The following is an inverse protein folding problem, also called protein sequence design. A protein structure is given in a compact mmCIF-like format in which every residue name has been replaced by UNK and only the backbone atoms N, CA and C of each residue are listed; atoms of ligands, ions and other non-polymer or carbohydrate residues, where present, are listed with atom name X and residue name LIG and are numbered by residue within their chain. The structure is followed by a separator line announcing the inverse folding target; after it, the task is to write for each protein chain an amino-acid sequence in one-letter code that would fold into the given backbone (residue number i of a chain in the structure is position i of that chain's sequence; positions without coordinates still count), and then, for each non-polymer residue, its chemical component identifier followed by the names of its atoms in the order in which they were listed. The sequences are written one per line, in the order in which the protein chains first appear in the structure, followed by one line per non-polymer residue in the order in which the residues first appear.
data_IF_517772540298
#
_entry.id   IF_517772540298
#
_cell.length_a   1.000
_cell.length_b   1.000
_cell.length_c   1.000
_cell.angle_alpha   90.00
_cell.angle_beta   90.00
_cell.angle_gamma   90.00
#
_symmetry.space_group_name_H-M   'P 1'
#
loop_
_entity.id
_entity.type
_entity.pdbx_description
1 polymer ?
#
# COMPACT_ATOMS: atom_id res chain seq x y z
N UNK A 1 -39.96 70.42 -2.06
CA UNK A 1 -41.26 69.79 -1.95
C UNK A 1 -41.05 68.21 -2.11
N UNK A 2 -42.38 68.16 -1.31
CA UNK A 2 -42.20 66.42 -1.04
C UNK A 2 -42.90 66.30 -1.89
N UNK A 3 -43.34 65.17 -2.67
CA UNK A 3 -44.71 64.28 -3.64
C UNK A 3 -45.01 63.61 -2.88
N UNK A 4 -45.81 63.62 -1.84
CA UNK A 4 -46.71 62.53 -1.45
C UNK A 4 -47.35 61.61 -2.35
N UNK A 5 -47.09 60.37 -2.85
CA UNK A 5 -47.57 59.24 -3.59
C UNK A 5 -48.60 58.04 -3.04
N UNK A 6 -50.14 58.69 -2.86
CA UNK A 6 -50.70 57.88 -2.19
C UNK A 6 -50.83 56.08 -2.63
N UNK A 7 -50.52 55.25 -1.38
CA UNK A 7 -50.12 53.82 -1.64
C UNK A 7 -51.11 52.86 -1.85
N UNK A 8 -50.56 51.77 -2.76
CA UNK A 8 -51.42 50.52 -2.25
C UNK A 8 -50.43 49.70 -1.45
N UNK A 9 -50.66 48.69 -0.37
CA UNK A 9 -49.99 48.31 0.52
C UNK A 9 -49.09 47.32 -0.08
N UNK A 10 -47.33 48.02 -0.03
CA UNK A 10 -46.28 46.80 0.20
C UNK A 10 -46.62 45.44 0.17
N UNK A 11 -46.05 44.01 -0.38
CA UNK A 11 -46.05 43.09 0.32
C UNK A 11 -44.75 42.66 0.79
N UNK A 12 -43.96 44.07 0.68
CA UNK A 12 -42.66 44.55 2.04
C UNK A 12 -42.16 45.48 2.32
N UNK A 13 -42.86 45.87 3.50
CA UNK A 13 -42.81 47.13 4.02
C UNK A 13 -41.29 47.63 4.51
N UNK A 14 -40.59 48.06 3.20
CA UNK A 14 -39.61 48.63 3.53
C UNK A 14 -39.76 50.14 2.34
N UNK A 15 -39.64 51.08 2.71
CA UNK A 15 -39.51 52.16 2.15
C UNK A 15 -37.89 52.63 1.77
N UNK A 16 -37.49 51.99 0.71
CA UNK A 16 -35.84 52.56 0.62
C UNK A 16 -35.97 53.54 0.20
N UNK A 17 -35.05 54.48 0.70
CA UNK A 17 -34.93 55.78 0.23
C UNK A 17 -33.64 55.69 -0.22
N UNK A 18 -33.29 56.25 -1.67
CA UNK A 18 -31.70 56.39 -1.78
C UNK A 18 -31.64 57.60 -2.30
N UNK A 19 -30.70 58.40 -1.84
CA UNK A 19 -29.87 59.33 -2.08
C UNK A 19 -29.48 59.76 -3.48
N UNK A 20 -29.46 60.24 -4.58
CA UNK A 20 -29.00 60.13 -5.46
C UNK A 20 -28.69 61.38 -5.97
N UNK A 21 -27.30 62.09 -5.87
CA UNK A 21 -26.58 62.47 -6.84
C UNK A 21 -27.67 63.96 -7.53
N UNK A 22 -27.76 64.86 -7.71
CA UNK A 22 -28.36 65.90 -8.15
C UNK A 22 -28.39 65.59 -9.75
N UNK A 23 -26.62 65.39 -10.27
CA UNK A 23 -26.60 65.70 -11.44
C UNK A 23 -26.77 64.08 -12.23
N UNK A 24 -26.88 62.96 -11.63
CA UNK A 24 -27.09 61.05 -12.06
C UNK A 24 -28.70 61.80 -11.81
N UNK A 25 -29.25 62.63 -10.81
CA UNK A 25 -31.05 62.27 -10.91
C UNK A 25 -31.08 63.18 -12.03
N UNK A 26 -30.84 64.36 -13.20
CA UNK A 26 -31.42 64.59 -14.20
C UNK A 26 -30.91 63.52 -15.18
N UNK A 27 -29.70 63.21 -15.45
CA UNK A 27 -29.28 62.01 -16.06
C UNK A 27 -30.52 60.84 -16.17
N UNK A 28 -30.63 60.35 -15.10
CA UNK A 28 -31.68 59.30 -15.20
C UNK A 28 -33.13 59.85 -15.51
N UNK A 29 -33.46 60.61 -15.56
CA UNK A 29 -34.80 61.66 -15.75
C UNK A 29 -34.89 61.58 -16.94
N UNK A 30 -33.75 62.28 -17.82
CA UNK A 30 -33.95 62.02 -19.01
C UNK A 30 -33.70 60.99 -19.72
N UNK A 31 -33.06 59.32 -19.32
CA UNK A 31 -32.91 58.69 -20.07
C UNK A 31 -34.76 58.18 -19.71
N UNK A 32 -35.13 58.19 -18.16
CA UNK A 32 -36.67 57.91 -18.10
C UNK A 32 -37.69 58.49 -19.19
N UNK A 33 -37.45 60.05 -18.90
CA UNK A 33 -38.21 60.65 -20.51
C UNK A 33 -38.23 60.06 -21.87
N UNK A 34 -36.74 60.03 -22.44
CA UNK A 34 -36.83 58.87 -23.44
C UNK A 34 -37.22 57.85 -23.47
N UNK A 35 -37.69 57.41 -22.84
CA UNK A 35 -38.55 55.41 -22.84
C UNK A 35 -40.48 55.91 -22.51
N UNK A 36 -40.33 57.03 -22.31
CA UNK A 36 -41.64 57.02 -22.03
C UNK A 36 -42.36 57.16 -20.88
N UNK A 37 -41.19 56.73 -19.43
CA UNK A 37 -41.49 55.78 -18.46
C UNK A 37 -41.15 57.13 -17.36
N UNK A 38 -42.19 56.84 -16.02
CA UNK A 38 -42.15 57.93 -15.41
C UNK A 38 -40.24 57.78 -14.60
N UNK A 39 -39.71 58.07 -13.96
CA UNK A 39 -38.32 58.58 -13.30
C UNK A 39 -38.66 56.98 -12.33
N UNK A 40 -39.92 57.30 -11.48
CA UNK A 40 -39.80 55.96 -10.42
C UNK A 40 -40.06 54.37 -11.00
N UNK A 41 -40.65 54.63 -11.78
CA UNK A 41 -40.20 52.69 -12.49
C UNK A 41 -39.08 52.99 -13.40
N UNK A 42 -38.57 53.46 -13.60
CA UNK A 42 -37.34 53.59 -14.30
C UNK A 42 -36.19 53.06 -13.34
N UNK A 43 -36.02 53.91 -11.83
CA UNK A 43 -35.02 53.96 -10.81
C UNK A 43 -35.58 52.22 -10.51
N UNK A 44 -36.96 51.94 -10.34
CA UNK A 44 -37.91 50.48 -9.85
C UNK A 44 -36.75 49.73 -10.85
N UNK A 45 -36.70 49.59 -12.10
CA UNK A 45 -36.64 48.66 -13.31
C UNK A 45 -34.59 48.46 -13.14
N UNK A 46 -33.94 49.61 -12.50
CA UNK A 46 -32.42 49.45 -12.54
C UNK A 46 -32.09 48.91 -11.19
N UNK A 47 -33.09 49.01 -10.21
CA UNK A 47 -32.92 48.35 -8.91
C UNK A 47 -33.09 46.96 -8.83
N UNK A 48 -34.28 46.70 -9.85
CA UNK A 48 -35.10 45.19 -9.56
C UNK A 48 -33.46 44.41 -10.86
N UNK A 49 -33.11 44.82 -11.51
CA UNK A 49 -32.34 44.58 -12.51
C UNK A 49 -30.62 44.06 -11.49
N UNK A 50 -30.49 45.08 -11.02
CA UNK A 50 -29.02 45.36 -9.85
C UNK A 50 -29.18 43.89 -9.14
N UNK A 51 -30.37 44.26 -8.22
CA UNK A 51 -30.77 43.09 -7.37
C UNK A 51 -30.82 41.67 -8.28
N UNK A 52 -31.40 41.30 -9.04
CA UNK A 52 -30.80 40.30 -10.19
C UNK A 52 -29.56 39.60 -10.44
N UNK A 53 -29.28 40.65 -11.07
CA UNK A 53 -27.73 39.93 -11.24
C UNK A 53 -26.74 40.20 -10.07
N UNK A 54 -26.73 40.94 -8.84
CA UNK A 54 -26.22 40.59 -7.33
C UNK A 54 -26.86 39.02 -6.96
N UNK A 55 -27.73 38.68 -7.28
CA UNK A 55 -28.35 37.27 -7.06
C UNK A 55 -27.87 36.28 -7.58
N UNK A 56 -27.50 36.37 -9.12
CA UNK A 56 -27.05 35.41 -9.75
C UNK A 56 -25.48 35.55 -9.75
N UNK A 57 -25.13 36.17 -9.63
CA UNK A 57 -23.44 36.58 -8.90
C UNK A 57 -22.95 36.10 -7.67
N UNK A 58 -24.00 36.34 -6.65
CA UNK A 58 -24.01 35.50 -5.73
C UNK A 58 -24.31 33.73 -5.63
N UNK A 59 -25.24 33.50 -6.36
CA UNK A 59 -25.19 31.91 -6.83
C UNK A 59 -23.86 30.97 -7.42
N UNK A 60 -23.19 32.07 -8.08
CA UNK A 60 -22.40 31.75 -8.97
C UNK A 60 -20.96 31.33 -8.14
N UNK A 61 -20.61 32.40 -7.35
CA UNK A 61 -19.72 32.14 -5.86
C UNK A 61 -19.63 31.19 -5.28
N UNK A 62 -21.01 30.58 -4.65
CA UNK A 62 -21.25 29.86 -3.47
C UNK A 62 -21.05 28.82 -4.79
N UNK A 63 -21.59 28.20 -5.93
CA UNK A 63 -21.27 27.41 -6.67
C UNK A 63 -19.69 27.17 -6.55
N UNK A 64 -18.68 27.89 -6.79
CA UNK A 64 -17.07 28.07 -7.17
C UNK A 64 -16.90 27.55 -5.33
N UNK A 65 -17.65 28.58 -4.71
CA UNK A 65 -16.96 27.64 -3.31
C UNK A 65 -17.01 26.83 -2.85
N UNK A 66 -18.09 26.14 -3.47
CA UNK A 66 -18.48 24.03 -3.20
C UNK A 66 -17.43 23.57 -3.80
N UNK A 67 -17.67 23.80 -5.15
CA UNK A 67 -15.96 23.35 -5.95
C UNK A 67 -14.78 23.39 -5.25
N UNK A 68 -14.55 24.31 -4.60
CA UNK A 68 -12.99 24.60 -4.20
C UNK A 68 -12.89 24.11 -3.64
N UNK A 69 -13.76 24.08 -2.12
CA UNK A 69 -13.98 22.74 -1.07
C UNK A 69 -14.12 21.25 -2.11
N UNK A 70 -14.38 21.23 -2.43
CA UNK A 70 -14.66 19.63 -3.18
C UNK A 70 -13.07 19.30 -3.61
N UNK A 71 -12.17 20.38 -4.44
CA UNK A 71 -11.19 20.20 -4.53
C UNK A 71 -10.38 20.00 -3.61
N UNK A 72 -10.48 20.82 -3.00
CA UNK A 72 -9.37 21.23 -1.49
C UNK A 72 -9.28 19.47 -0.79
N UNK A 73 -10.49 19.14 -0.66
CA UNK A 73 -10.83 17.54 -0.01
C UNK A 73 -10.31 16.55 -0.58
N UNK A 74 -10.14 16.15 -2.32
CA UNK A 74 -9.96 15.40 -3.05
C UNK A 74 -8.39 15.87 -3.21
N UNK A 75 -7.83 16.83 -3.02
CA UNK A 75 -6.14 16.94 -2.65
C UNK A 75 -5.57 16.76 -1.45
N UNK A 76 -6.14 16.70 -0.29
CA UNK A 76 -6.22 16.18 0.85
C UNK A 76 -6.05 14.89 0.75
N UNK A 77 -7.36 13.73 0.25
CA UNK A 77 -7.00 12.92 0.26
C UNK A 77 -5.85 11.92 -0.47
N UNK A 78 -5.43 12.52 -1.74
CA UNK A 78 -4.30 12.33 -2.54
C UNK A 78 -2.84 12.25 -1.66
N UNK A 79 -2.89 13.20 -1.22
CA UNK A 79 -2.09 13.47 -0.16
C UNK A 79 -1.85 12.35 1.14
N UNK A 80 -2.69 12.59 1.79
CA UNK A 80 -2.70 11.48 2.54
C UNK A 80 -2.41 9.72 2.32
N UNK A 81 -2.64 9.54 0.61
CA UNK A 81 -2.60 8.23 -0.12
C UNK A 81 -1.10 8.26 -0.40
N UNK A 82 -0.29 9.70 -0.74
CA UNK A 82 1.18 9.70 -1.13
C UNK A 82 1.94 9.12 -0.11
N UNK A 83 1.38 10.02 1.01
CA UNK A 83 2.15 9.54 2.11
C UNK A 83 2.04 8.01 3.14
N UNK A 84 0.88 7.82 2.70
CA UNK A 84 0.83 6.21 3.37
C UNK A 84 1.71 5.39 2.06
N UNK A 85 1.53 5.73 0.82
CA UNK A 85 2.46 4.81 -0.16
C UNK A 85 4.31 5.35 0.13
N UNK A 86 4.44 6.29 0.48
CA UNK A 86 5.89 6.93 0.72
C UNK A 86 5.94 5.64 1.87
N UNK A 87 5.39 5.73 2.95
CA UNK A 87 6.01 5.04 3.96
C UNK A 87 6.03 3.27 3.86
N UNK A 88 5.01 2.96 3.36
CA UNK A 88 4.80 1.18 2.70
C UNK A 88 6.67 1.38 2.05
N UNK A 89 6.99 2.45 1.03
CA UNK A 89 8.45 2.55 0.38
C UNK A 89 9.38 2.03 1.05
N UNK A 90 9.54 2.81 2.59
CA UNK A 90 10.45 2.99 2.92
C UNK A 90 10.20 1.59 4.19
N UNK A 91 8.95 0.75 3.96
CA UNK A 91 9.15 -0.47 4.89
C UNK A 91 9.71 -1.38 4.08
N UNK A 92 9.30 -1.12 2.73
CA UNK A 92 9.99 -2.40 2.03
C UNK A 92 11.90 -2.29 2.10
N UNK A 93 11.99 -1.11 1.81
CA UNK A 93 13.62 -0.63 1.85
C UNK A 93 14.25 -1.57 3.03
N UNK A 94 13.81 -1.04 4.08
CA UNK A 94 14.26 -1.81 5.09
C UNK A 94 14.41 -3.70 5.18
N UNK A 95 13.27 -3.77 4.82
CA UNK A 95 13.05 -5.38 4.47
C UNK A 95 14.07 -6.01 3.29
N UNK A 96 14.24 -5.41 2.35
CA UNK A 96 15.18 -5.45 1.66
C UNK A 96 16.83 -5.46 2.03
N UNK A 97 17.20 -4.39 2.81
CA UNK A 97 18.28 -4.36 3.42
C UNK A 97 18.69 -5.40 4.45
N UNK A 98 17.56 -5.65 5.29
CA UNK A 98 17.34 -7.02 5.88
C UNK A 98 18.17 -8.13 5.35
N UNK A 99 17.08 -8.45 4.28
CA UNK A 99 17.76 -9.61 3.30
C UNK A 99 18.70 -9.28 2.45
N UNK A 100 19.56 -8.68 2.00
CA UNK A 100 21.04 -8.58 1.71
C UNK A 100 21.58 -8.75 2.88
N UNK A 101 21.51 -8.40 3.78
CA UNK A 101 22.36 -8.67 4.81
C UNK A 101 22.71 -10.07 5.39
N UNK A 102 21.30 -11.03 5.58
CA UNK A 102 21.35 -11.88 6.08
C UNK A 102 22.16 -13.09 4.57
N UNK A 103 21.40 -12.73 3.50
CA UNK A 103 22.06 -13.58 1.79
C UNK A 103 23.51 -14.07 2.33
N UNK A 104 24.35 -13.35 2.71
CA UNK A 104 25.62 -13.42 2.45
C UNK A 104 26.05 -14.84 3.88
N UNK A 105 25.73 -14.67 4.55
CA UNK A 105 25.34 -15.30 6.23
C UNK A 105 24.88 -17.10 5.83
N UNK A 106 23.68 -17.19 4.73
CA UNK A 106 22.92 -18.05 4.27
C UNK A 106 23.97 -18.48 3.41
N UNK A 107 24.41 -18.48 2.76
CA UNK A 107 25.17 -18.68 1.57
C UNK A 107 26.53 -19.51 2.03
N UNK A 108 26.67 -19.10 3.27
CA UNK A 108 28.45 -19.70 3.47
C UNK A 108 27.80 -20.74 4.72
N UNK A 109 26.64 -20.90 5.39
CA UNK A 109 25.82 -21.54 5.87
C UNK A 109 25.33 -23.09 5.07
N UNK A 110 24.98 -22.51 4.10
CA UNK A 110 24.69 -23.45 2.67
C UNK A 110 25.81 -24.54 2.30
N UNK A 111 27.14 -23.28 1.86
CA UNK A 111 28.09 -23.93 1.69
C UNK A 111 28.68 -25.21 2.28
N UNK A 112 28.99 -25.18 4.04
CA UNK A 112 29.36 -25.70 5.02
C UNK A 112 28.93 -27.05 5.08
N UNK A 113 27.05 -26.59 5.19
CA UNK A 113 25.93 -28.01 4.94
C UNK A 113 26.13 -28.78 3.98
N UNK A 114 26.18 -28.47 2.61
CA UNK A 114 26.79 -29.25 1.74
C UNK A 114 28.15 -29.89 1.44
N UNK A 115 29.19 -28.85 2.09
CA UNK A 115 30.70 -29.44 2.39
C UNK A 115 30.55 -30.77 3.43
N UNK A 116 29.42 -30.82 4.06
CA UNK A 116 29.76 -31.74 5.60
C UNK A 116 28.44 -32.85 4.72
N UNK A 117 27.92 -32.50 4.46
CA UNK A 117 27.14 -33.73 3.25
C UNK A 117 27.87 -34.77 2.20
N UNK A 118 28.75 -33.82 1.63
CA UNK A 118 28.94 -34.46 0.48
C UNK A 118 30.67 -35.28 1.44
N UNK A 119 31.22 -34.88 2.38
CA UNK A 119 32.24 -35.62 3.56
C UNK A 119 31.45 -36.76 3.64
N UNK A 120 30.42 -36.82 4.63
CA UNK A 120 29.71 -37.72 5.01
C UNK A 120 28.99 -38.89 4.13
N UNK A 121 28.89 -38.39 2.95
CA UNK A 121 28.32 -39.45 1.79
C UNK A 121 29.50 -39.73 1.36
N UNK A 122 30.52 -39.63 0.95
CA UNK A 122 32.31 -39.86 0.46
C UNK A 122 33.07 -40.83 1.90
N UNK A 123 32.57 -40.81 3.30
CA UNK A 123 32.76 -41.83 4.13
C UNK A 123 32.01 -43.14 4.01
N UNK A 124 30.72 -42.94 3.91
CA UNK A 124 29.92 -44.01 3.55
C UNK A 124 30.20 -44.93 2.26
N UNK A 125 30.13 -44.07 1.53
CA UNK A 125 30.69 -44.91 0.22
C UNK A 125 32.00 -45.52 -0.11
N UNK A 126 33.27 -44.66 1.26
CA UNK A 126 34.38 -45.50 1.20
C UNK A 126 34.13 -46.71 2.00
N UNK A 127 33.47 -46.87 2.82
CA UNK A 127 32.64 -48.23 3.57
C UNK A 127 31.62 -49.31 2.73
N UNK A 128 31.34 -48.65 2.13
CA UNK A 128 30.57 -49.69 0.92
C UNK A 128 31.62 -50.18 -0.41
N UNK A 129 32.63 -49.30 -0.12
CA UNK A 129 33.93 -50.11 -1.18
C UNK A 129 34.24 -51.14 -1.26
N UNK A 130 33.53 -52.14 -2.17
CA UNK A 130 33.51 -53.75 -2.23
C UNK A 130 32.86 -54.45 -1.75
N UNK A 131 31.90 -54.01 -1.32
CA UNK A 131 30.73 -54.52 -0.97
C UNK A 131 29.00 -54.84 -1.72
N UNK A 132 28.50 -55.30 -2.07
CA UNK A 132 27.67 -55.31 -3.07
C UNK A 132 26.03 -55.61 -2.17
N UNK A 133 26.14 -55.87 -0.83
CA UNK A 133 25.17 -55.35 -0.24
C UNK A 133 25.84 -54.63 1.44
N UNK A 134 24.70 -53.91 2.15
CA UNK A 134 25.03 -53.43 3.57
C UNK A 134 26.44 -53.68 4.39
N UNK A 135 27.17 -52.94 5.00
CA UNK A 135 28.25 -53.06 5.75
C UNK A 135 27.73 -52.64 6.85
N UNK A 136 28.49 -53.78 8.45
CA UNK A 136 28.13 -52.76 9.58
C UNK A 136 29.96 -52.56 9.71
N UNK A 137 29.55 -51.50 10.83
CA UNK A 137 30.73 -51.08 11.44
C UNK A 137 30.27 -50.91 12.49
N UNK A 138 31.62 -50.40 13.61
CA UNK A 138 31.19 -49.55 14.62
C UNK A 138 31.32 -48.27 14.39
N UNK A 139 30.36 -47.43 15.42
CA UNK A 139 30.38 -46.26 15.68
C UNK A 139 31.90 -45.38 15.77
N UNK A 140 32.36 -46.12 16.40
CA UNK A 140 33.74 -45.24 16.37
C UNK A 140 34.59 -45.29 14.99
N UNK A 141 34.41 -46.25 14.21
CA UNK A 141 35.16 -45.81 13.20
C UNK A 141 34.47 -45.10 11.95
N UNK A 142 33.33 -44.88 12.20
CA UNK A 142 32.67 -43.99 11.40
C UNK A 142 33.51 -42.71 12.10
N UNK A 143 33.06 -41.98 13.03
CA UNK A 143 33.82 -41.13 13.89
C UNK A 143 35.73 -40.82 13.81
N UNK A 144 35.96 -41.93 13.63
CA UNK A 144 37.22 -41.94 13.33
C UNK A 144 37.86 -41.14 11.91
N UNK A 145 36.96 -41.43 10.83
CA UNK A 145 36.63 -41.41 9.84
C UNK A 145 36.41 -39.85 9.38
N UNK A 146 35.95 -39.09 10.15
CA UNK A 146 35.12 -38.18 10.24
C UNK A 146 33.96 -37.23 9.84
N UNK A 147 33.03 -38.82 10.39
CA UNK A 147 31.83 -38.88 10.10
C UNK A 147 30.95 -37.89 11.38
N UNK A 148 30.10 -36.61 10.85
CA UNK A 148 29.17 -36.04 11.48
C UNK A 148 27.64 -36.10 11.15
N UNK A 149 27.15 -36.72 12.45
CA UNK A 149 25.47 -37.60 12.36
C UNK A 149 24.63 -36.54 12.37
N UNK A 150 25.29 -35.16 12.58
CA UNK A 150 24.18 -34.07 12.54
C UNK A 150 23.75 -33.56 10.89
N UNK A 151 24.80 -34.07 10.03
CA UNK A 151 24.84 -33.87 8.75
C UNK A 151 23.79 -34.66 8.26
N UNK A 152 22.44 -34.88 7.76
CA UNK A 152 21.80 -36.09 6.86
C UNK A 152 20.64 -35.00 6.02
N UNK A 153 20.09 -35.75 5.30
CA UNK A 153 19.54 -34.85 3.81
C UNK A 153 18.47 -35.51 4.59
N UNK A 154 17.76 -36.82 4.97
CA UNK A 154 16.57 -37.26 5.03
C UNK A 154 16.59 -38.29 6.49
N UNK A 155 15.60 -38.81 6.94
CA UNK A 155 15.05 -40.03 7.81
C UNK A 155 14.09 -40.71 7.38
N UNK A 156 14.15 -41.78 6.76
CA UNK A 156 13.04 -42.97 5.93
C UNK A 156 13.16 -44.21 7.60
N UNK A 157 11.89 -44.75 7.70
CA UNK A 157 11.56 -45.92 8.29
C UNK A 157 11.64 -47.02 7.34
N UNK A 158 12.51 -48.10 7.67
CA UNK A 158 12.13 -49.65 6.30
C UNK A 158 12.18 -50.30 7.55
N UNK A 159 11.79 -51.07 7.58
CA UNK A 159 11.33 -52.56 7.97
C UNK A 159 11.95 -52.94 9.32
N UNK A 160 10.50 -51.81 9.93
CA UNK A 160 10.81 -51.38 11.87
C UNK A 160 11.74 -50.60 11.94
N UNK A 161 12.75 -50.27 11.13
CA UNK A 161 14.31 -49.58 11.78
C UNK A 161 14.12 -47.85 10.95
N UNK A 162 14.86 -47.44 12.10
CA UNK A 162 15.19 -46.19 11.33
C UNK A 162 16.55 -45.86 11.09
N UNK A 163 16.43 -45.50 9.60
CA UNK A 163 17.21 -44.71 8.91
C UNK A 163 17.30 -43.49 8.71
N UNK A 164 18.65 -43.39 8.77
CA UNK A 164 18.94 -41.59 8.59
C UNK A 164 19.83 -41.50 7.37
N UNK A 165 19.37 -40.49 6.33
CA UNK A 165 20.03 -40.92 5.30
C UNK A 165 20.82 -39.44 4.70
N UNK A 166 22.24 -39.74 3.98
CA UNK A 166 22.78 -39.04 3.32
C UNK A 166 22.72 -39.30 1.50
N UNK A 167 21.78 -38.46 1.10
CA UNK A 167 21.38 -38.67 -0.01
C UNK A 167 21.07 -39.85 -0.49
N UNK A 168 21.13 -40.90 -1.24
CA UNK A 168 20.77 -42.14 -1.53
C UNK A 168 21.74 -43.39 -0.75
N UNK A 169 22.90 -43.10 0.64
CA UNK A 169 23.49 -43.81 1.15
C UNK A 169 22.50 -43.44 2.71
N UNK A 170 21.71 -44.62 3.35
CA UNK A 170 21.48 -44.53 4.82
C UNK A 170 22.24 -45.37 5.23
N UNK A 171 21.99 -45.31 7.13
CA UNK A 171 22.55 -45.77 7.95
C UNK A 171 21.82 -45.49 9.09
N UNK A 172 21.47 -47.27 9.90
CA UNK A 172 20.68 -47.43 10.48
C UNK A 172 21.27 -47.48 12.10
N UNK A 173 21.34 -46.54 13.46
CA UNK A 173 22.50 -47.47 14.48
C UNK A 173 21.42 -47.66 15.66
N UNK A 174 22.34 -49.13 16.01
CA UNK A 174 21.88 -49.96 16.76
C UNK A 174 22.85 -50.42 17.86
N UNK A 175 23.49 -49.24 19.40
CA UNK A 175 24.35 -49.45 20.18
C UNK A 175 25.31 -48.94 19.63
N UNK A 176 26.58 -49.28 19.51
CA UNK A 176 27.62 -49.40 19.07
C UNK A 176 28.29 -49.55 17.57
N UNK A 177 27.09 -50.41 17.30
CA UNK A 177 26.89 -50.25 15.63
C UNK A 177 26.22 -50.01 14.88
N UNK A 178 26.55 -49.75 13.45
CA UNK A 178 26.31 -48.29 12.55
C UNK A 178 25.94 -49.82 11.22
N UNK A 179 24.67 -49.88 11.06
CA UNK A 179 24.73 -50.87 9.37
C UNK A 179 24.26 -49.47 8.18
N UNK A 180 25.42 -49.60 7.58
CA UNK A 180 25.15 -48.59 6.03
C UNK A 180 24.87 -49.72 5.18
N UNK A 181 23.25 -48.81 4.53
CA UNK A 181 22.81 -49.73 3.35
C UNK A 181 22.55 -48.60 2.00
N UNK A 182 22.57 -49.23 0.53
CA UNK A 182 22.23 -47.90 -0.38
C UNK A 182 20.58 -48.34 -0.60
N UNK A 183 19.94 -47.42 0.08
CA UNK A 183 18.46 -47.39 0.08
C UNK A 183 18.10 -45.91 -0.97
N UNK A 184 17.61 -46.35 -1.64
CA UNK A 184 16.87 -44.71 -2.22
C UNK A 184 15.59 -44.71 -1.40
N UNK A 185 15.60 -43.45 -0.82
CA UNK A 185 14.27 -43.47 0.27
C UNK A 185 13.21 -42.10 -0.90
N UNK A 186 13.52 -42.03 -2.12
CA UNK A 186 12.34 -42.32 -2.98
C UNK A 186 11.78 -43.17 -3.10
N UNK A 187 11.93 -44.64 -3.41
CA UNK A 187 11.14 -45.66 -3.49
C UNK A 187 10.75 -46.51 -1.89
N UNK A 188 11.02 -46.00 -0.79
CA UNK A 188 10.82 -46.60 0.62
C UNK A 188 9.70 -45.80 1.14
N UNK A 189 8.49 -45.05 0.32
CA UNK A 189 7.74 -44.31 0.88
C UNK A 189 6.41 -45.26 0.44
#
# INVERSE_FOLDING_TARGET
MQTNLNGHPDKYGVTATVRIPADLKRELSDEAAVRGISFAQYGASILMGSHKRAAEQSTQVDLLLRERRQLQEQAAKQKQRLEAQIQHIARLEQTIKKLKSQAPVQRETDKLILSKLQQNRHILEQFLAGSTTGVTISQAALGNAGFDVRYATTTVQYQGKQYICVYDVCYCQEGDMVFIDILDPRTLC
#
